data_IF_334325643777
#
_entry.id   IF_334325643777
#
_cell.length_a   1.000
_cell.length_b   1.000
_cell.length_c   1.000
_cell.angle_alpha   90.00
_cell.angle_beta   90.00
_cell.angle_gamma   90.00
#
_symmetry.space_group_name_H-M   'P 1'
#
loop_
_entity.id
_entity.type
_entity.pdbx_description
1 polymer ?
#
# COMPACT_ATOMS: atom_id res chain seq x y z
N UNK A 1 13.19 1.63 -32.97
CA UNK A 1 13.18 0.30 -31.56
C UNK A 1 13.67 -1.38 -32.11
N UNK A 2 14.79 -1.36 -31.73
CA UNK A 2 15.36 -2.99 -31.16
C UNK A 2 16.36 -3.30 -30.08
N UNK A 3 15.74 -3.23 -29.15
CA UNK A 3 16.35 -3.64 -27.74
C UNK A 3 17.70 -5.17 -28.00
N UNK A 4 18.64 -5.02 -27.53
CA UNK A 4 19.20 -6.16 -27.08
C UNK A 4 20.25 -6.04 -25.71
N UNK A 5 19.75 -7.11 -24.49
CA UNK A 5 20.40 -6.78 -23.63
C UNK A 5 22.21 -7.28 -23.74
N UNK A 6 22.87 -6.43 -22.61
CA UNK A 6 23.80 -6.62 -22.54
C UNK A 6 24.80 -7.84 -22.07
N UNK A 7 25.68 -9.16 -22.02
CA UNK A 7 25.66 -10.28 -21.41
C UNK A 7 26.62 -10.11 -20.39
N UNK A 8 26.03 -10.22 -19.18
CA UNK A 8 27.11 -11.05 -17.96
C UNK A 8 28.08 -11.44 -17.97
N UNK A 9 29.61 -10.58 -17.95
CA UNK A 9 30.92 -11.67 -18.13
C UNK A 9 30.26 -11.97 -16.35
N UNK A 10 30.51 -13.48 -16.18
CA UNK A 10 31.30 -14.49 -15.08
C UNK A 10 32.35 -14.92 -15.93
N UNK A 11 33.57 -14.72 -14.74
CA UNK A 11 34.74 -15.57 -14.84
C UNK A 11 34.73 -16.87 -15.38
N UNK A 12 35.72 -17.29 -16.43
CA UNK A 12 36.16 -18.53 -16.37
C UNK A 12 38.30 -18.81 -15.95
N UNK A 13 38.36 -19.73 -15.76
CA UNK A 13 39.21 -20.16 -15.50
C UNK A 13 39.56 -20.73 -17.22
N UNK A 14 40.57 -20.39 -17.80
CA UNK A 14 40.62 -21.21 -19.19
C UNK A 14 42.22 -20.38 -19.58
N UNK A 15 43.05 -20.94 -19.72
CA UNK A 15 43.77 -21.36 -21.23
C UNK A 15 44.77 -20.04 -21.90
N UNK A 16 45.34 -19.57 -21.51
CA UNK A 16 46.60 -18.66 -22.60
C UNK A 16 46.49 -18.78 -23.95
N UNK A 17 45.85 -17.98 -25.18
CA UNK A 17 45.53 -18.26 -26.33
C UNK A 17 46.27 -17.09 -26.98
N UNK A 18 47.68 -17.16 -27.82
CA UNK A 18 48.46 -15.89 -28.21
C UNK A 18 47.90 -16.03 -29.57
N UNK A 19 47.61 -15.11 -30.08
CA UNK A 19 46.99 -14.53 -31.42
C UNK A 19 47.44 -13.37 -32.01
N UNK A 20 48.44 -13.18 -32.77
CA UNK A 20 48.77 -11.86 -33.01
C UNK A 20 48.10 -11.59 -34.76
N UNK A 21 47.60 -10.06 -35.24
CA UNK A 21 47.20 -10.45 -36.45
C UNK A 21 48.31 -9.08 -37.35
N UNK A 22 48.77 -10.09 -38.55
CA UNK A 22 49.90 -10.04 -39.49
C UNK A 22 50.18 -8.39 -39.60
N UNK A 23 50.89 -7.52 -39.80
CA UNK A 23 50.99 -6.61 -39.93
C UNK A 23 52.09 -5.77 -41.11
N UNK A 24 52.02 -5.34 -42.16
CA UNK A 24 52.76 -5.18 -43.32
C UNK A 24 54.34 -4.60 -43.14
N UNK A 25 55.41 -5.18 -44.05
CA UNK A 25 56.39 -4.58 -43.79
C UNK A 25 56.58 -3.07 -44.39
N UNK A 26 56.61 -1.86 -43.85
CA UNK A 26 56.81 -0.71 -44.05
C UNK A 26 58.49 -0.10 -44.66
N UNK A 27 58.12 -0.30 -46.08
CA UNK A 27 58.97 0.53 -46.66
C UNK A 27 59.80 1.72 -46.54
N UNK A 28 61.38 1.74 -45.68
CA UNK A 28 62.27 2.28 -45.44
C UNK A 28 62.81 3.50 -46.70
N UNK A 29 63.12 4.38 -46.80
CA UNK A 29 63.49 5.46 -47.22
C UNK A 29 64.95 5.34 -47.37
N UNK A 30 65.61 5.49 -49.21
CA UNK A 30 66.69 4.94 -49.20
C UNK A 30 68.24 6.14 -49.42
N UNK A 31 67.58 7.79 -48.84
CA UNK A 31 68.52 8.40 -48.34
C UNK A 31 68.70 9.24 -47.46
N UNK A 32 69.63 10.14 -47.04
CA UNK A 32 70.25 10.60 -45.77
C UNK A 32 70.47 11.55 -45.33
N UNK A 33 69.09 12.17 -44.83
CA UNK A 33 69.11 13.35 -44.28
C UNK A 33 69.43 13.70 -42.42
N UNK A 34 69.74 14.20 -41.48
CA UNK A 34 70.46 14.12 -40.58
C UNK A 34 69.69 15.22 -39.95
N UNK A 35 69.04 14.98 -38.24
CA UNK A 35 68.98 16.01 -37.11
C UNK A 35 67.80 15.43 -36.78
N UNK A 36 67.15 14.75 -35.77
CA UNK A 36 66.64 14.99 -34.57
C UNK A 36 66.52 13.79 -34.23
N UNK A 37 67.07 13.53 -32.64
CA UNK A 37 66.11 12.47 -31.97
C UNK A 37 65.57 11.75 -31.78
N UNK A 38 64.66 11.35 -32.54
CA UNK A 38 63.22 10.90 -32.00
C UNK A 38 63.44 9.07 -32.26
N UNK A 39 63.85 8.91 -30.67
CA UNK A 39 64.52 6.98 -31.24
C UNK A 39 63.08 6.06 -30.80
N UNK A 40 62.11 6.40 -32.18
CA UNK A 40 60.85 5.51 -32.18
C UNK A 40 60.83 4.30 -33.48
N UNK A 41 61.99 3.54 -33.36
CA UNK A 41 62.64 2.55 -33.97
C UNK A 41 62.49 1.02 -32.88
N UNK A 42 62.17 -0.32 -33.25
CA UNK A 42 62.23 -0.70 -31.88
C UNK A 42 63.75 -0.94 -31.91
N UNK A 43 64.01 -0.66 -31.22
CA UNK A 43 65.53 -0.54 -30.31
C UNK A 43 65.59 -2.05 -29.89
N UNK A 44 66.29 -3.30 -30.70
CA UNK A 44 66.80 -4.28 -30.51
C UNK A 44 67.27 -4.34 -28.57
N UNK A 45 66.67 -4.74 -28.08
CA UNK A 45 66.51 -4.53 -26.63
C UNK A 45 67.77 -5.56 -26.17
N UNK A 46 68.80 -4.24 -25.54
CA UNK A 46 69.83 -4.98 -25.44
C UNK A 46 69.65 -5.71 -24.04
N UNK A 47 69.71 -7.10 -24.42
CA UNK A 47 69.74 -8.12 -23.44
C UNK A 47 70.60 -7.85 -21.84
N UNK A 48 71.35 -6.55 -22.18
CA UNK A 48 72.39 -5.31 -21.10
C UNK A 48 70.92 -4.70 -19.93
N UNK A 49 69.36 -4.59 -20.37
CA UNK A 49 68.85 -4.29 -20.03
C UNK A 49 66.95 -4.55 -19.77
N UNK A 50 67.56 -5.87 -19.91
CA UNK A 50 65.70 -6.96 -20.09
C UNK A 50 65.94 -6.90 -18.32
N UNK A 51 64.72 -6.31 -17.90
CA UNK A 51 64.17 -6.90 -16.56
C UNK A 51 64.30 -8.42 -16.22
N UNK A 52 63.85 -9.55 -17.65
CA UNK A 52 63.61 -10.87 -17.40
C UNK A 52 65.18 -11.49 -17.07
N UNK A 53 66.28 -10.59 -17.28
CA UNK A 53 67.57 -11.43 -17.38
C UNK A 53 68.01 -10.99 -16.17
N UNK A 54 67.83 -11.95 -15.06
CA UNK A 54 68.76 -12.05 -13.66
C UNK A 54 70.37 -12.00 -13.68
N UNK A 55 70.80 -11.16 -13.90
CA UNK A 55 72.40 -10.97 -13.55
C UNK A 55 72.90 -11.24 -12.28
N UNK A 56 73.06 -12.24 -11.44
CA UNK A 56 73.63 -12.73 -10.19
C UNK A 56 73.75 -13.66 -9.06
N UNK A 57 74.11 -14.25 -8.71
CA UNK A 57 74.26 -15.27 -7.81
C UNK A 57 72.68 -15.71 -7.03
N UNK A 58 72.52 -17.00 -7.54
CA UNK A 58 70.88 -16.86 -7.66
C UNK A 58 70.59 -17.70 -6.05
N UNK A 59 71.55 -17.58 -5.14
CA UNK A 59 71.43 -18.27 -4.11
C UNK A 59 70.28 -17.23 -2.59
N UNK A 60 70.41 -15.72 -3.21
CA UNK A 60 69.74 -15.22 -2.01
C UNK A 60 68.03 -14.63 -2.51
N UNK A 61 68.13 -15.50 -3.80
CA UNK A 61 65.98 -15.19 -4.30
C UNK A 61 65.52 -16.05 -2.47
N UNK A 62 64.63 -15.24 -2.35
CA UNK A 62 63.86 -15.98 -1.71
C UNK A 62 62.91 -16.37 -2.34
N UNK A 63 62.76 -18.09 -2.93
CA UNK A 63 61.72 -18.39 -3.10
C UNK A 63 60.75 -19.10 -2.33
N UNK A 64 59.87 -18.39 -2.38
CA UNK A 64 58.53 -18.16 -1.67
C UNK A 64 57.77 -20.04 -2.32
N UNK A 65 57.09 -20.63 -1.44
CA UNK A 65 56.16 -21.96 -2.22
C UNK A 65 55.63 -21.11 -2.82
N UNK A 66 55.12 -21.91 -3.78
CA UNK A 66 53.84 -21.53 -4.41
C UNK A 66 52.49 -21.69 -3.71
N UNK A 67 52.56 -22.84 -2.77
CA UNK A 67 51.50 -22.90 -2.04
C UNK A 67 51.36 -21.55 -0.97
N UNK A 68 52.08 -20.72 -0.36
CA UNK A 68 51.93 -20.08 0.65
C UNK A 68 51.15 -18.28 0.19
N UNK A 69 50.12 -19.03 0.42
CA UNK A 69 49.47 -17.75 0.00
C UNK A 69 49.63 -16.64 1.27
N UNK A 70 50.68 -15.46 1.06
CA UNK A 70 50.79 -14.63 2.21
C UNK A 70 50.08 -14.01 2.44
N UNK A 71 49.48 -13.93 4.21
CA UNK A 71 48.64 -13.76 4.65
C UNK A 71 47.99 -12.04 4.34
N UNK A 72 46.92 -11.84 4.32
CA UNK A 72 46.27 -10.25 3.53
C UNK A 72 46.82 -9.26 4.31
N UNK A 73 46.85 -9.47 5.64
CA UNK A 73 47.42 -8.41 6.56
C UNK A 73 49.01 -8.04 6.59
N UNK A 74 50.06 -9.26 5.87
CA UNK A 74 51.10 -8.89 5.60
C UNK A 74 51.15 -7.59 4.05
N UNK A 75 50.64 -8.32 3.72
CA UNK A 75 50.70 -7.71 2.10
C UNK A 75 50.24 -5.89 2.12
N UNK A 76 49.25 -5.84 3.18
CA UNK A 76 48.83 -4.49 3.34
C UNK A 76 49.80 -4.07 4.29
N UNK A 77 50.26 -4.31 5.34
CA UNK A 77 51.39 -3.97 5.82
C UNK A 77 52.50 -3.36 5.37
N UNK A 78 53.37 -4.53 4.03
CA UNK A 78 54.25 -4.21 3.36
C UNK A 78 53.68 -2.70 2.39
N UNK A 79 52.41 -3.12 1.79
CA UNK A 79 52.06 -1.74 1.19
C UNK A 79 51.76 -0.42 1.81
N UNK A 80 51.58 -0.19 3.03
CA UNK A 80 51.56 0.63 3.42
C UNK A 80 53.07 1.17 4.39
N UNK A 81 53.99 0.46 4.77
CA UNK A 81 55.55 0.69 5.58
C UNK A 81 55.77 1.13 3.70
N UNK A 82 55.99 0.91 2.60
CA UNK A 82 55.93 1.26 0.94
C UNK A 82 55.01 2.76 0.74
N UNK A 83 53.92 3.06 1.17
CA UNK A 83 53.95 4.57 1.20
C UNK A 83 53.91 5.20 2.33
N UNK A 84 54.48 4.97 3.23
CA UNK A 84 54.84 5.25 4.51
C UNK A 84 56.11 6.15 4.17
N UNK A 85 57.31 4.92 3.69
CA UNK A 85 58.67 5.70 3.40
C UNK A 85 58.49 6.26 2.02
N UNK A 86 57.76 5.89 0.75
CA UNK A 86 57.69 7.03 0.21
C UNK A 86 57.11 8.61 0.85
N UNK A 87 56.00 8.32 1.64
CA UNK A 87 56.20 9.85 2.01
C UNK A 87 56.97 10.27 2.67
N UNK A 88 57.72 9.53 3.53
CA UNK A 88 58.88 9.97 4.59
C UNK A 88 60.34 10.81 3.28
N UNK A 89 60.28 9.86 2.19
CA UNK A 89 60.87 10.75 1.73
C UNK A 89 60.45 11.96 0.50
N UNK A 90 59.21 12.11 0.23
CA UNK A 90 58.57 13.18 -0.05
C UNK A 90 58.89 14.55 0.99
N UNK A 91 58.34 14.16 1.98
CA UNK A 91 58.67 15.57 3.19
C UNK A 91 59.95 15.56 3.46
N UNK A 92 61.41 14.44 3.12
CA UNK A 92 62.34 15.21 3.37
C UNK A 92 62.93 15.94 2.20
N UNK A 93 62.67 15.34 1.04
CA UNK A 93 62.54 16.57 -0.24
C UNK A 93 61.92 18.05 0.27
N UNK A 94 60.47 17.73 0.88
CA UNK A 94 60.12 19.53 0.93
C UNK A 94 61.03 20.04 2.17
N UNK A 95 61.51 19.47 3.07
CA UNK A 95 62.16 20.38 4.49
C UNK A 95 64.02 20.65 4.34
N UNK A 96 64.28 19.97 3.09
CA UNK A 96 65.63 20.57 2.59
C UNK A 96 65.68 22.40 2.38
N UNK A 97 66.31 22.87 2.96
CA UNK A 97 66.31 24.48 2.42
C UNK A 97 67.07 24.22 1.29
N UNK A 98 66.67 24.36 0.12
CA UNK A 98 66.97 24.70 -1.77
C UNK A 98 68.34 25.18 -1.34
N UNK A 99 69.71 25.00 -1.33
CA UNK A 99 70.93 25.56 -1.72
C UNK A 99 70.39 25.76 -3.37
N UNK A 100 70.67 27.01 -4.00
CA UNK A 100 70.69 27.40 -5.40
C UNK A 100 71.34 26.26 -5.31
N UNK A 101 70.88 26.10 -7.44
CA UNK A 101 71.30 25.04 -7.91
C UNK A 101 72.79 25.37 -8.60
N UNK A 102 73.79 24.95 -8.87
CA UNK A 102 75.48 25.42 -9.37
C UNK A 102 75.16 26.01 -10.82
N UNK A 103 75.77 26.90 -11.01
CA UNK A 103 75.74 27.63 -12.27
C UNK A 103 76.28 26.81 -13.14
N UNK A 104 76.10 26.78 -14.68
CA UNK A 104 76.45 25.59 -15.76
C UNK A 104 78.07 25.81 -16.25
N UNK A 105 79.01 25.14 -15.47
CA UNK A 105 80.44 24.76 -15.89
C UNK A 105 81.04 24.72 -14.21
N UNK A 106 80.06 25.07 -13.22
CA UNK A 106 80.87 25.02 -12.07
C UNK A 106 80.20 23.84 -10.75
N UNK A 107 81.23 23.18 -10.05
CA UNK A 107 80.52 22.38 -9.23
C UNK A 107 80.25 23.09 -7.35
N UNK A 108 79.87 23.14 -6.88
CA UNK A 108 79.97 23.51 -5.77
C UNK A 108 81.00 22.20 -4.55
N UNK A 109 81.21 22.98 -3.98
CA UNK A 109 82.16 22.58 -3.35
C UNK A 109 82.42 22.90 -1.36
N UNK A 110 82.26 21.72 -0.74
CA UNK A 110 82.35 22.27 0.78
C UNK A 110 83.46 23.04 1.31
N UNK A 111 83.07 23.82 1.87
CA UNK A 111 84.27 24.80 2.65
C UNK A 111 84.00 24.52 4.10
N UNK A 112 84.95 24.90 5.04
CA UNK A 112 85.10 24.85 6.32
C UNK A 112 84.11 26.00 6.69
N UNK A 113 83.04 25.73 7.27
CA UNK A 113 82.61 27.09 7.91
C UNK A 113 82.40 26.74 9.21
N UNK A 114 82.83 26.05 9.36
CA UNK A 114 83.32 25.73 11.57
C UNK A 114 84.62 27.04 12.04
N UNK A 115 83.68 27.32 13.11
CA UNK A 115 84.89 28.70 13.36
C UNK A 115 86.19 27.58 14.27
N UNK A 116 86.59 28.31 13.17
CA UNK A 116 88.25 27.77 13.77
C UNK A 116 89.22 29.41 14.20
N UNK A 117 89.10 29.38 15.37
CA UNK A 117 89.90 30.53 15.83
C UNK A 117 91.43 29.95 16.56
N UNK A 118 92.48 30.70 15.70
CA UNK A 118 93.57 30.39 16.56
C UNK A 118 94.34 31.72 17.44
N UNK A 119 94.14 31.40 18.69
CA UNK A 119 94.46 32.26 19.96
C UNK A 119 95.91 33.12 19.29
N UNK A 120 96.25 34.09 18.67
CA UNK A 120 97.16 35.14 18.46
C UNK A 120 98.21 35.05 20.25
N UNK A 121 99.52 34.79 20.77
CA UNK A 121 99.84 34.76 21.71
C UNK A 121 100.63 35.60 21.99
N UNK A 122 101.00 36.54 21.36
CA UNK A 122 101.96 37.84 21.46
C UNK A 122 101.04 38.84 21.99
N UNK A 123 101.95 39.35 23.12
CA UNK A 123 101.57 40.46 23.88
C UNK A 123 102.41 41.54 23.37
N UNK A 124 101.77 42.71 22.84
CA UNK A 124 102.46 43.93 22.54
C UNK A 124 102.95 45.18 23.64
N UNK A 125 104.10 45.61 23.48
CA UNK A 125 104.58 46.32 24.75
C UNK A 125 104.22 47.99 24.81
N UNK A 126 103.68 48.40 25.60
CA UNK A 126 103.02 49.55 25.35
C UNK A 126 104.13 50.97 26.35
N UNK A 127 104.03 51.47 25.01
CA UNK A 127 105.42 53.00 25.31
C UNK A 127 105.05 53.84 25.56
N UNK A 128 105.14 54.70 26.88
CA UNK A 128 104.26 55.88 27.36
C UNK A 128 104.93 57.13 27.28
N UNK A 129 104.94 57.98 26.57
CA UNK A 129 105.57 59.30 26.16
C UNK A 129 104.90 59.89 26.47
N UNK A 130 105.07 60.95 27.62
CA UNK A 130 104.61 62.52 28.37
C UNK A 130 105.11 63.58 27.28
N UNK A 131 104.37 64.19 26.67
CA UNK A 131 104.65 64.95 26.31
C UNK A 131 103.52 66.61 27.13
N UNK A 132 104.49 67.15 27.28
CA UNK A 132 104.48 68.65 28.16
C UNK A 132 102.98 69.69 26.69
N UNK A 133 102.25 70.07 27.07
CA UNK A 133 101.15 70.56 26.34
C UNK A 133 100.91 71.85 27.28
N UNK A 134 100.65 72.76 26.81
CA UNK A 134 100.33 74.25 26.97
C UNK A 134 98.71 74.20 27.50
N UNK A 135 98.52 75.65 28.25
CA UNK A 135 97.03 75.39 28.86
C UNK A 135 96.23 75.55 27.91
N UNK A 136 95.13 75.20 27.60
CA UNK A 136 94.32 75.00 26.49
C UNK A 136 92.96 75.94 27.00
N UNK A 137 92.77 77.07 25.98
CA UNK A 137 91.86 78.15 25.68
C UNK A 137 90.71 77.51 25.03
N UNK A 138 89.06 77.33 25.61
CA UNK A 138 88.10 77.07 25.31
C UNK A 138 87.83 77.43 23.47
N UNK A 139 87.65 76.25 23.07
CA UNK A 139 86.83 76.58 21.30
C UNK A 139 85.37 76.47 21.67
N UNK A 140 84.77 77.25 20.92
CA UNK A 140 83.22 76.59 20.37
C UNK A 140 83.47 75.33 19.90
N UNK A 141 82.26 74.55 20.43
CA UNK A 141 81.88 73.23 19.63
C UNK A 141 81.63 73.27 18.26
N UNK A 142 82.36 72.62 17.87
CA UNK A 142 82.28 72.59 15.98
C UNK A 142 81.12 71.90 15.87
N UNK A 143 79.86 72.76 15.19
CA UNK A 143 79.24 71.78 14.29
C UNK A 143 78.58 70.42 13.91
N UNK A 144 77.81 69.60 14.18
CA UNK A 144 77.50 68.08 14.09
C UNK A 144 77.44 68.23 12.40
N UNK A 145 78.22 67.16 11.85
CA UNK A 145 77.79 67.23 9.87
C UNK A 145 76.93 66.34 10.39
N UNK A 146 75.47 66.68 9.09
CA UNK A 146 74.54 65.57 8.86
C UNK A 146 75.10 65.37 7.44
N UNK A 147 75.13 64.15 7.20
CA UNK A 147 75.57 63.59 5.56
C UNK A 147 73.97 64.30 5.05
N UNK A 148 74.57 64.66 3.72
CA UNK A 148 72.96 64.50 2.82
C UNK A 148 72.42 63.34 2.19
N UNK A 149 71.26 62.83 2.41
CA UNK A 149 70.72 61.29 2.10
C UNK A 149 70.97 61.06 0.48
N UNK A 150 71.99 60.68 0.05
CA UNK A 150 72.38 60.10 -1.31
C UNK A 150 71.84 58.82 -1.62
N UNK A 151 70.47 59.10 -2.48
CA UNK A 151 69.99 57.55 -3.17
C UNK A 151 68.40 58.91 -3.26
N UNK A 152 68.11 58.09 -4.78
CA UNK A 152 66.80 58.08 -5.01
C UNK A 152 65.42 57.55 -4.21
N UNK A 153 64.41 58.34 -3.65
CA UNK A 153 63.27 57.87 -3.02
C UNK A 153 62.46 57.47 -4.45
N UNK A 154 62.16 56.04 -4.97
CA UNK A 154 61.05 55.54 -5.77
C UNK A 154 60.05 54.73 -4.88
N UNK A 155 58.78 55.23 -5.03
CA UNK A 155 57.53 54.50 -4.55
C UNK A 155 57.01 53.74 -5.71
N UNK A 156 56.87 52.42 -5.49
CA UNK A 156 56.23 51.91 -6.22
C UNK A 156 54.60 51.27 -5.44
N UNK A 157 53.78 52.03 -6.56
CA UNK A 157 52.04 51.52 -6.23
C UNK A 157 51.63 50.58 -7.29
N UNK A 158 50.41 49.67 -6.65
CA UNK A 158 50.03 49.33 -7.88
C UNK A 158 48.45 50.02 -7.96
N UNK A 159 47.79 50.39 -8.68
CA UNK A 159 46.51 50.98 -9.14
C UNK A 159 45.40 50.03 -8.98
N UNK A 160 44.44 50.45 -8.94
CA UNK A 160 43.00 49.91 -8.77
C UNK A 160 42.79 49.49 -10.53
N UNK A 161 42.61 47.66 -10.63
CA UNK A 161 42.71 47.15 -12.16
C UNK A 161 44.23 47.00 -12.42
N UNK A 162 44.59 47.20 -11.96
CA UNK A 162 46.28 47.23 -12.80
C UNK A 162 46.88 45.68 -12.51
N UNK A 163 46.13 44.56 -11.19
CA UNK A 163 46.23 43.36 -11.56
C UNK A 163 45.08 42.49 -12.01
N UNK A 164 44.15 43.12 -12.74
CA UNK A 164 42.16 42.06 -12.43
C UNK A 164 43.08 41.37 -14.15
N UNK A 165 42.67 39.79 -13.81
CA UNK A 165 42.35 39.09 -14.47
C UNK A 165 41.15 38.57 -14.66
N UNK A 166 40.46 39.08 -15.89
CA UNK A 166 38.91 38.57 -16.36
C UNK A 166 39.13 37.32 -16.20
N UNK A 167 39.78 36.29 -16.90
CA UNK A 167 39.56 34.81 -16.66
C UNK A 167 39.68 34.22 -15.93
N UNK A 168 40.17 34.68 -14.34
CA UNK A 168 40.30 34.36 -13.18
C UNK A 168 39.16 34.50 -12.27
N UNK A 169 38.46 35.88 -12.82
CA UNK A 169 37.78 36.53 -11.79
C UNK A 169 36.12 36.35 -12.14
N UNK A 170 35.90 35.89 -13.40
CA UNK A 170 34.53 35.14 -13.69
C UNK A 170 34.33 33.94 -13.80
N UNK A 171 35.36 32.78 -13.31
CA UNK A 171 35.36 31.61 -13.30
C UNK A 171 34.14 31.56 -12.03
N UNK A 172 34.18 31.91 -11.01
CA UNK A 172 33.20 32.03 -9.97
C UNK A 172 31.58 32.19 -10.45
N UNK A 173 31.74 33.47 -10.87
CA UNK A 173 30.53 33.81 -11.39
C UNK A 173 29.92 33.13 -12.04
N UNK A 174 30.43 32.07 -13.38
CA UNK A 174 29.89 31.67 -14.51
C UNK A 174 29.35 30.25 -14.21
N UNK A 175 30.39 29.51 -12.75
CA UNK A 175 30.29 28.64 -11.96
C UNK A 175 28.67 28.89 -10.99
N UNK A 176 28.24 29.80 -10.81
CA UNK A 176 26.97 30.10 -9.73
C UNK A 176 25.93 30.12 -10.59
N UNK A 177 26.47 30.32 -12.11
CA UNK A 177 25.24 30.99 -12.94
C UNK A 177 24.90 29.81 -13.98
N UNK A 178 25.68 28.85 -14.37
CA UNK A 178 25.66 27.53 -14.58
C UNK A 178 25.18 26.73 -13.83
N UNK A 179 25.18 26.38 -12.50
CA UNK A 179 25.41 25.55 -11.68
C UNK A 179 23.46 26.45 -11.59
N UNK A 180 23.36 27.23 -11.20
CA UNK A 180 21.55 27.81 -10.91
C UNK A 180 20.96 27.50 -12.44
N UNK A 181 21.65 28.07 -13.37
CA UNK A 181 20.15 27.30 -14.26
C UNK A 181 20.16 25.86 -14.41
N UNK A 182 21.18 25.11 -13.91
CA UNK A 182 20.77 23.77 -14.29
C UNK A 182 20.02 23.09 -13.28
N UNK A 183 20.37 23.66 -12.21
CA UNK A 183 19.55 22.90 -10.70
C UNK A 183 18.19 23.09 -11.10
N UNK A 184 18.19 24.83 -11.13
CA UNK A 184 16.41 25.36 -11.56
C UNK A 184 15.74 24.54 -12.59
N UNK A 185 16.18 24.13 -14.15
CA UNK A 185 16.30 23.68 -14.58
C UNK A 185 15.53 22.08 -14.97
N UNK A 186 16.63 21.23 -13.59
CA UNK A 186 16.22 19.80 -13.29
C UNK A 186 15.41 19.97 -12.29
N UNK A 187 14.74 20.73 -11.26
CA UNK A 187 13.70 21.17 -10.65
C UNK A 187 12.37 21.49 -11.25
N UNK A 188 12.17 22.11 -12.20
CA UNK A 188 10.92 22.24 -13.07
C UNK A 188 10.84 21.23 -13.64
N UNK A 189 11.66 20.34 -14.50
CA UNK A 189 11.54 19.11 -15.56
C UNK A 189 10.81 18.02 -14.25
N UNK A 190 11.98 18.14 -13.17
CA UNK A 190 10.78 16.98 -12.32
C UNK A 190 9.42 17.17 -11.96
N UNK A 191 9.53 18.17 -11.06
CA UNK A 191 7.70 18.99 -11.11
C UNK A 191 6.76 18.89 -12.24
N UNK A 192 7.61 18.74 -13.55
CA UNK A 192 6.67 18.76 -14.21
C UNK A 192 5.90 17.58 -14.55
N UNK A 193 7.06 16.36 -14.77
CA UNK A 193 6.99 15.12 -14.42
C UNK A 193 6.39 14.19 -13.48
N UNK A 194 6.32 14.73 -12.46
CA UNK A 194 5.54 14.33 -11.02
C UNK A 194 4.28 15.09 -11.36
N UNK A 195 3.82 15.84 -11.80
CA UNK A 195 2.44 16.85 -11.73
C UNK A 195 2.37 16.17 -13.21
N UNK A 196 2.54 15.11 -14.34
CA UNK A 196 2.27 14.34 -15.59
C UNK A 196 1.79 12.98 -14.77
N UNK A 197 2.36 12.67 -14.04
CA UNK A 197 2.11 11.29 -13.62
C UNK A 197 1.34 11.27 -12.47
N UNK A 198 1.47 12.13 -11.63
CA UNK A 198 -0.52 12.14 -10.84
C UNK A 198 -1.45 12.55 -11.20
N UNK A 199 -1.75 14.08 -12.78
CA UNK A 199 -2.81 14.10 -13.60
C UNK A 199 -3.25 12.41 -13.74
N UNK A 200 -1.76 11.67 -14.64
CA UNK A 200 -2.23 10.14 -15.61
C UNK A 200 -3.15 9.40 -14.18
N UNK A 201 -2.49 9.09 -13.28
CA UNK A 201 -3.04 8.48 -12.27
C UNK A 201 -4.84 9.01 -12.11
N UNK A 202 -4.89 9.83 -11.38
CA UNK A 202 -6.08 10.61 -11.25
C UNK A 202 -7.35 10.80 -12.24
N UNK A 203 -6.76 10.91 -13.29
CA UNK A 203 -7.63 10.67 -14.83
C UNK A 203 -7.99 9.16 -14.85
N UNK A 204 -6.62 7.83 -14.55
CA UNK A 204 -7.30 6.26 -14.76
C UNK A 204 -7.93 5.92 -13.69
N UNK A 205 -8.18 6.52 -12.40
CA UNK A 205 -8.59 6.54 -11.18
C UNK A 205 -10.10 7.39 -11.63
N UNK A 206 -10.09 8.22 -12.13
CA UNK A 206 -11.69 8.92 -12.11
C UNK A 206 -12.38 7.64 -13.58
N UNK A 207 -11.94 7.92 -14.56
CA UNK A 207 -12.33 6.67 -15.09
C UNK A 207 -12.34 4.79 -14.84
N UNK A 208 -11.79 4.69 -14.06
CA UNK A 208 -12.41 3.58 -13.12
C UNK A 208 -13.48 3.74 -12.39
N UNK A 209 -13.38 4.87 -11.83
CA UNK A 209 -14.51 4.84 -10.45
C UNK A 209 -16.05 5.20 -11.41
N UNK A 210 -15.89 5.88 -12.68
CA UNK A 210 -17.01 5.98 -13.40
C UNK A 210 -17.52 5.05 -13.97
N UNK A 211 -16.73 4.01 -14.23
CA UNK A 211 -17.45 2.68 -14.67
C UNK A 211 -17.85 2.00 -13.36
N UNK A 212 -17.26 1.63 -12.54
CA UNK A 212 -18.20 1.39 -11.07
C UNK A 212 -19.37 2.10 -10.91
N UNK A 213 -19.53 2.79 -10.68
CA UNK A 213 -20.37 3.76 -10.57
C UNK A 213 -21.59 3.28 -11.34
N UNK A 214 -21.36 3.40 -13.02
CA UNK A 214 -22.45 2.79 -13.71
C UNK A 214 -22.70 1.45 -13.85
N UNK A 215 -21.90 1.09 -13.22
CA UNK A 215 -22.17 -0.55 -13.33
C UNK A 215 -23.03 -0.31 -11.68
N UNK A 216 -22.55 0.07 -11.15
CA UNK A 216 -23.57 -0.17 -9.54
C UNK A 216 -25.18 0.65 -9.91
N UNK A 217 -25.21 1.51 -10.35
CA UNK A 217 -26.92 1.91 -10.77
C UNK A 217 -27.64 1.02 -11.68
N UNK A 218 -26.76 0.42 -12.53
CA UNK A 218 -27.58 -1.08 -13.01
C UNK A 218 -27.57 -1.81 -12.58
N UNK A 219 -27.03 -2.13 -11.35
CA UNK A 219 -27.16 -3.39 -10.67
C UNK A 219 -28.69 -3.10 -9.88
N UNK A 220 -28.41 -1.69 -8.96
CA UNK A 220 -29.31 -1.09 -8.11
C UNK A 220 -30.57 -1.49 -8.92
N UNK A 221 -30.69 -0.79 -9.86
CA UNK A 221 -32.13 -0.59 -10.65
C UNK A 221 -32.33 -2.65 -11.13
N UNK A 222 -31.59 -3.08 -11.42
CA UNK A 222 -31.99 -4.23 -11.63
C UNK A 222 -32.79 -4.93 -10.06
N UNK A 223 -32.09 -4.94 -8.92
CA UNK A 223 -32.34 -5.10 -7.64
C UNK A 223 -33.62 -4.33 -7.11
N UNK A 224 -34.15 -3.75 -7.66
CA UNK A 224 -35.34 -2.92 -7.81
C UNK A 224 -36.34 -2.88 -8.48
N UNK A 225 -36.53 -3.51 -9.51
CA UNK A 225 -37.14 -4.22 -10.44
C UNK A 225 -37.61 -5.60 -9.76
N UNK A 226 -36.49 -6.76 -9.12
CA UNK A 226 -36.55 -7.70 -8.92
C UNK A 226 -37.33 -7.79 -7.43
N UNK A 227 -36.98 -6.42 -6.65
CA UNK A 227 -37.68 -6.58 -5.44
C UNK A 227 -38.83 -6.18 -5.10
N UNK A 228 -39.47 -5.20 -6.65
CA UNK A 228 -40.84 -4.67 -6.46
C UNK A 228 -42.27 -5.83 -7.57
N UNK A 229 -40.72 -6.77 -7.91
CA UNK A 229 -41.86 -7.93 -8.54
C UNK A 229 -42.56 -9.27 -7.41
N UNK A 230 -40.93 -9.77 -6.74
CA UNK A 230 -41.24 -10.37 -5.70
C UNK A 230 -42.23 -9.88 -4.50
N UNK A 231 -42.25 -8.54 -4.83
CA UNK A 231 -43.13 -8.00 -3.63
C UNK A 231 -44.63 -8.10 -4.46
N UNK A 232 -44.87 -7.80 -5.51
CA UNK A 232 -45.92 -8.40 -6.29
C UNK A 232 -47.17 -9.72 -5.85
N UNK A 233 -45.56 -10.58 -6.16
CA UNK A 233 -45.85 -12.25 -6.01
C UNK A 233 -46.22 -12.42 -4.64
N UNK A 234 -45.51 -12.39 -3.70
CA UNK A 234 -46.24 -12.13 -2.24
C UNK A 234 -47.53 -11.81 -2.14
N UNK A 235 -47.76 -10.37 -2.38
CA UNK A 235 -48.98 -9.93 -2.28
C UNK A 235 -49.75 -10.49 -2.95
N UNK A 236 -49.73 -11.36 -4.01
CA UNK A 236 -50.92 -12.44 -4.44
C UNK A 236 -51.04 -13.16 -3.91
N UNK A 237 -49.90 -14.00 -3.91
CA UNK A 237 -49.57 -15.38 -2.58
C UNK A 237 -50.61 -15.26 -1.27
N UNK A 238 -50.41 -14.13 -0.55
CA UNK A 238 -51.15 -13.91 0.57
C UNK A 238 -52.50 -14.02 0.46
N UNK A 239 -53.10 -13.07 -0.54
CA UNK A 239 -54.32 -12.88 -1.04
C UNK A 239 -54.70 -14.25 -1.58
N UNK A 240 -54.09 -15.28 -2.12
CA UNK A 240 -54.83 -16.71 -2.06
C UNK A 240 -55.10 -17.15 -0.56
N UNK A 241 -53.92 -17.04 -0.40
CA UNK A 241 -53.85 -17.67 1.26
C UNK A 241 -54.98 -17.37 2.36
N UNK A 242 -55.20 -16.37 2.28
CA UNK A 242 -56.80 -16.11 3.00
C UNK A 242 -57.70 -16.62 2.48
N UNK A 243 -58.15 -16.38 1.21
CA UNK A 243 -59.13 -16.79 0.53
C UNK A 243 -59.28 -18.47 0.74
N UNK A 244 -58.03 -19.59 0.48
CA UNK A 244 -58.01 -20.47 0.86
C UNK A 244 -58.74 -20.79 1.95
N UNK A 245 -58.10 -19.96 3.13
CA UNK A 245 -58.71 -19.97 4.94
C UNK A 245 -59.78 -19.91 4.78
N UNK A 246 -60.39 -18.97 4.48
CA UNK A 246 -61.90 -18.69 4.32
C UNK A 246 -63.00 -19.52 3.77
N UNK A 247 -62.04 -20.46 2.90
CA UNK A 247 -62.89 -21.62 1.62
C UNK A 247 -62.54 -22.32 2.86
N UNK A 248 -61.75 -23.15 3.17
CA UNK A 248 -61.17 -24.23 4.19
C UNK A 248 -62.48 -23.95 5.16
N UNK A 249 -62.63 -22.95 5.95
CA UNK A 249 -63.19 -22.23 7.04
C UNK A 249 -64.94 -22.28 6.60
N UNK A 250 -65.15 -21.94 5.59
CA UNK A 250 -66.63 -22.20 4.95
C UNK A 250 -67.01 -23.28 4.83
N UNK A 251 -65.82 -24.48 4.02
CA UNK A 251 -66.44 -25.77 4.02
C UNK A 251 -66.04 -26.56 5.32
N UNK A 252 -65.43 -25.98 6.48
CA UNK A 252 -65.45 -26.91 7.53
C UNK A 252 -67.24 -26.67 8.15
N UNK A 253 -67.46 -25.27 8.42
CA UNK A 253 -68.46 -24.94 8.66
C UNK A 253 -69.79 -25.84 8.64
N UNK A 254 -69.51 -25.45 7.09
CA UNK A 254 -70.77 -26.34 6.32
C UNK A 254 -70.76 -28.34 6.43
N UNK A 255 -69.87 -28.47 6.39
CA UNK A 255 -69.73 -29.90 7.20
C UNK A 255 -69.90 -30.09 8.71
N UNK A 256 -69.43 -29.29 9.17
CA UNK A 256 -70.13 -29.64 10.67
C UNK A 256 -71.34 -29.26 11.00
N UNK A 257 -72.09 -28.46 9.87
CA UNK A 257 -73.20 -27.96 10.36
C UNK A 257 -74.33 -29.15 9.48
N UNK A 258 -73.93 -30.00 8.76
CA UNK A 258 -74.46 -30.90 7.71
C UNK A 258 -74.21 -32.52 8.88
N UNK A 259 -73.18 -32.70 9.83
CA UNK A 259 -73.01 -33.69 10.36
C UNK A 259 -73.89 -33.59 11.84
N UNK A 260 -73.77 -31.89 12.53
CA UNK A 260 -74.55 -31.52 13.39
C UNK A 260 -76.36 -32.10 13.40
N UNK A 261 -76.85 -31.69 11.69
CA UNK A 261 -78.06 -31.67 11.49
C UNK A 261 -78.71 -32.62 11.28
N UNK A 262 -77.62 -34.12 10.58
CA UNK A 262 -77.90 -34.74 10.75
C UNK A 262 -78.11 -36.05 11.89
N UNK A 263 -77.75 -35.82 13.04
CA UNK A 263 -78.20 -36.19 14.43
C UNK A 263 -78.99 -35.52 14.91
N UNK A 264 -79.40 -34.17 15.17
CA UNK A 264 -80.15 -32.98 15.28
C UNK A 264 -81.26 -33.84 15.09
N UNK A 265 -81.83 -33.71 13.58
CA UNK A 265 -83.24 -34.29 13.10
C UNK A 265 -83.75 -35.51 13.74
N UNK A 266 -83.01 -36.81 13.45
CA UNK A 266 -83.42 -37.76 14.57
C UNK A 266 -83.81 -37.62 15.82
N UNK A 267 -82.98 -37.00 16.55
CA UNK A 267 -83.16 -36.96 17.97
C UNK A 267 -84.18 -36.16 18.25
N UNK A 268 -84.52 -34.71 17.64
CA UNK A 268 -85.84 -34.04 17.89
C UNK A 268 -86.82 -34.49 17.10
N UNK A 269 -86.83 -35.38 16.16
CA UNK A 269 -87.92 -36.50 15.46
C UNK A 269 -88.53 -37.61 16.46
N UNK A 270 -87.72 -38.00 17.62
CA UNK A 270 -88.20 -39.19 18.35
C UNK A 270 -88.63 -38.76 19.57
N UNK A 271 -87.82 -37.30 19.88
CA UNK A 271 -88.35 -36.55 21.42
C UNK A 271 -89.52 -36.04 20.97
N UNK A 272 -89.97 -35.70 19.84
CA UNK A 272 -91.24 -35.36 20.00
C UNK A 272 -92.50 -36.07 19.49
N UNK A 273 -91.83 -37.50 18.80
CA UNK A 273 -92.76 -38.65 18.86
C UNK A 273 -92.97 -39.11 20.18
N UNK A 274 -91.81 -39.20 21.04
CA UNK A 274 -91.85 -39.91 22.56
C UNK A 274 -92.79 -38.86 23.16
N UNK A 275 -93.08 -37.39 22.89
CA UNK A 275 -93.91 -36.57 23.57
C UNK A 275 -95.41 -36.54 23.26
N UNK A 276 -95.50 -37.18 22.08
CA UNK A 276 -97.01 -37.63 21.57
C UNK A 276 -97.12 -36.33 20.94
N UNK A 277 -96.60 -35.68 20.36
CA UNK A 277 -96.62 -34.42 19.28
C UNK A 277 -97.00 -34.89 17.70
N UNK A 278 -96.65 -36.05 17.25
CA UNK A 278 -96.87 -36.79 16.65
C UNK A 278 -97.97 -37.80 15.99
N UNK A 279 -99.34 -37.25 16.07
CA UNK A 279 -100.31 -38.94 15.88
C UNK A 279 -100.57 -38.81 15.08
N UNK A 280 -100.92 -40.34 14.70
CA UNK A 280 -101.87 -40.37 13.04
C UNK A 280 -102.96 -39.95 13.28
N UNK A 281 -103.39 -39.08 12.26
CA UNK A 281 -104.72 -38.42 11.81
C UNK A 281 -105.72 -39.37 12.00
N UNK A 282 -105.75 -40.49 11.68
CA UNK A 282 -107.20 -41.40 11.75
C UNK A 282 -107.24 -41.52 12.56
N UNK A 283 -106.05 -42.23 13.73
CA UNK A 283 -106.37 -42.40 15.30
C UNK A 283 -107.07 -41.01 15.81
N UNK A 284 -106.90 -39.80 15.68
CA UNK A 284 -106.91 -38.84 16.62
C UNK A 284 -108.60 -38.94 15.84
N UNK A 285 -108.49 -38.37 14.66
CA UNK A 285 -110.02 -38.63 14.44
C UNK A 285 -110.87 -39.23 14.55
N UNK A 286 -110.64 -40.82 15.00
CA UNK A 286 -111.62 -41.71 15.67
C UNK A 286 -111.62 -41.15 16.88
N UNK A 287 -110.35 -41.07 17.64
CA UNK A 287 -110.76 -40.79 19.38
C UNK A 287 -111.65 -39.34 19.18
N UNK A 288 -111.53 -38.14 18.25
CA UNK A 288 -112.17 -37.27 18.60
C UNK A 288 -113.63 -37.01 18.12
N UNK A 289 -113.97 -37.33 16.81
CA UNK A 289 -114.78 -37.45 16.05
C UNK A 289 -116.03 -38.94 16.25
N UNK A 290 -115.48 -39.76 15.68
CA UNK A 290 -116.29 -40.87 15.56
C UNK A 290 -116.61 -41.58 16.65
N UNK A 291 -115.82 -41.69 18.08
CA UNK A 291 -116.26 -41.92 19.53
C UNK A 291 -117.59 -41.22 19.97
N UNK A 292 -117.37 -40.32 19.88
CA UNK A 292 -118.22 -39.26 21.10
C UNK A 292 -119.60 -39.95 20.13
N UNK A 293 -119.53 -39.23 18.46
CA UNK A 293 -120.80 -39.97 17.52
C UNK A 293 -121.03 -41.45 18.10
N UNK A 294 -120.19 -42.18 18.15
CA UNK A 294 -120.69 -43.84 18.55
C UNK A 294 -121.72 -43.69 19.80
N UNK A 295 -120.72 -43.12 20.80
CA UNK A 295 -121.36 -42.95 22.22
C UNK A 295 -121.92 -42.47 22.02
N UNK A 296 -122.45 -41.11 21.76
CA UNK A 296 -124.12 -40.32 21.38
C UNK A 296 -124.81 -41.25 20.96
N UNK A 297 -124.91 -42.06 19.71
CA UNK A 297 -125.96 -42.67 19.14
C UNK A 297 -125.97 -43.98 19.81
N UNK A 298 -125.42 -44.93 20.42
CA UNK A 298 -125.48 -45.79 21.34
C UNK A 298 -126.34 -45.13 22.42
N UNK A 299 -126.22 -43.66 23.39
CA UNK A 299 -127.19 -43.04 24.53
C UNK A 299 -127.98 -42.78 23.89
N UNK A 300 -128.36 -42.68 22.85
CA UNK A 300 -130.13 -42.18 21.89
C UNK A 300 -130.44 -43.55 22.31
N UNK A 301 -130.00 -44.58 21.25
CA UNK A 301 -130.67 -45.75 21.21
C UNK A 301 -130.99 -46.42 22.80
N UNK A 302 -130.40 -46.12 23.76
CA UNK A 302 -130.43 -46.60 24.95
C UNK A 302 -131.45 -45.73 25.66
N UNK A 303 -131.73 -44.45 25.44
CA UNK A 303 -132.69 -43.61 25.58
C UNK A 303 -133.89 -44.50 25.12
N UNK A 304 -133.93 -44.05 23.87
CA UNK A 304 -135.45 -44.31 23.22
C UNK A 304 -135.68 -45.85 23.92
N UNK A 305 -134.73 -46.63 24.09
CA UNK A 305 -135.17 -48.42 24.94
C UNK A 305 -135.82 -48.11 26.14
N UNK A 306 -135.10 -47.35 26.89
CA UNK A 306 -135.56 -46.57 28.32
C UNK A 306 -136.88 -46.35 28.00
N UNK A 307 -137.37 -45.35 27.37
CA UNK A 307 -138.18 -44.65 27.25
C UNK A 307 -139.80 -45.29 26.81
N UNK A 308 -138.96 -46.06 25.60
CA UNK A 308 -140.15 -47.48 25.59
C UNK A 308 -140.39 -48.20 26.44
N UNK A 309 -139.55 -48.75 27.12
CA UNK A 309 -139.62 -49.51 28.41
C UNK A 309 -140.24 -48.95 29.53
N UNK A 310 -140.07 -47.63 29.86
CA UNK A 310 -141.14 -46.18 30.96
C UNK A 310 -142.84 -46.34 30.43
N UNK A 311 -142.68 -46.56 28.92
CA UNK A 311 -144.23 -46.36 28.46
C UNK A 311 -145.05 -47.40 28.43
N UNK A 312 -143.85 -48.77 28.18
CA UNK A 312 -144.65 -50.18 28.66
C UNK A 312 -144.57 -50.54 30.16
N UNK A 313 -143.74 -49.92 31.07
CA UNK A 313 -144.66 -50.34 32.56
C UNK A 313 -145.48 -49.15 33.41
N UNK A 314 -146.05 -48.39 32.08
CA UNK A 314 -146.75 -47.22 32.71
C UNK A 314 -148.36 -47.88 31.63
N UNK A 315 -147.96 -48.52 30.49
CA UNK A 315 -149.62 -49.25 30.13
C UNK A 315 -149.61 -50.32 31.21
N UNK A 316 -148.63 -51.09 31.50
CA UNK A 316 -148.29 -51.91 32.27
C UNK A 316 -149.60 -51.62 33.50
N UNK A 317 -148.99 -50.53 34.05
CA UNK A 317 -149.81 -49.92 35.25
C UNK A 317 -150.99 -49.62 35.59
N UNK A 318 -151.73 -48.79 33.75
CA UNK A 318 -152.66 -48.56 33.72
C UNK A 318 -153.76 -49.40 33.38
N UNK A 319 -153.40 -50.59 32.76
CA UNK A 319 -154.26 -52.07 32.79
C UNK A 319 -154.20 -52.55 34.12
N UNK A 320 -153.38 -52.56 34.94
CA UNK A 320 -153.81 -52.79 36.22
C UNK A 320 -154.06 -51.97 37.24
N UNK A 321 -154.61 -50.70 37.24
CA UNK A 321 -155.21 -49.52 37.82
C UNK A 321 -156.75 -50.05 37.47
N UNK A 322 -157.24 -50.15 35.76
CA UNK A 322 -158.30 -50.64 35.28
C UNK A 322 -158.96 -51.49 36.25
N UNK A 323 -158.00 -52.66 35.84
CA UNK A 323 -158.67 -54.06 36.57
C UNK A 323 -159.03 -53.58 38.02
N UNK A 324 -157.55 -52.72 38.87
CA UNK A 324 -158.40 -53.26 40.31
C UNK A 324 -159.65 -51.76 40.68
N UNK A 325 -159.61 -51.01 39.83
CA UNK A 325 -160.81 -50.07 39.50
C UNK A 325 -162.49 -50.82 39.41
N UNK A 326 -162.08 -51.60 38.37
CA UNK A 326 -163.10 -52.90 38.21
C UNK A 326 -163.49 -53.79 39.66
N UNK A 327 -162.51 -54.11 39.84
CA UNK A 327 -162.73 -54.77 41.07
C UNK A 327 -163.34 -54.15 42.65
N UNK A 328 -163.42 -52.67 42.56
CA UNK A 328 -163.46 -51.97 43.33
C UNK A 328 -165.25 -52.12 43.56
N UNK A 329 -166.21 -51.72 42.75
CA UNK A 329 -167.66 -52.07 43.18
C UNK A 329 -168.06 -53.72 43.48
N UNK A 330 -166.84 -54.16 43.53
CA UNK A 330 -167.34 -55.95 44.15
C UNK A 330 -166.33 -55.92 45.41
N UNK A 331 -166.46 -55.33 46.16
CA UNK A 331 -165.80 -55.07 47.70
C UNK A 331 -166.27 -54.56 48.60
N UNK A 332 -167.91 -54.16 47.82
CA UNK A 332 -169.30 -53.16 49.10
C UNK A 332 -170.22 -54.30 48.66
#
# INVERSE_FOLDING_TARGET
>A
MTSVLQPHKGAPNGTYTFSSRPRPVQNRSKYRERAADQDDGPSFGNIMYDRRVVRGNTYAQHVLPTTAQPDPVEIQRQQEARRRALARKRAKEHFRPRTPEPLEGRKHMDVQTELYLEELSDQVEDFSVECQTDAFLDKPATPLFIPAKTGKDVATQIAEGELFDFDVEVRPLLEVLVGKTMEQSLLEVREEEELASLRAQQRAFQELRNAELVEVQRLEEQERRHREEKERRLRQQREVLERERETADKIAARAFAQQYLADLLPSVFSSLRDHGYFYDPVERDLETSFFPWLMTGVSEALEKRNAARTVLDMLIRDVAEQRLKLYQPLME
#
